data_IF_413778712772
#
_entry.id   IF_413778712772
#
_cell.length_a   1.000
_cell.length_b   1.000
_cell.length_c   1.000
_cell.angle_alpha   90.00
_cell.angle_beta   90.00
_cell.angle_gamma   90.00
#
_symmetry.space_group_name_H-M   'P 1'
#
loop_
_entity.id
_entity.type
_entity.pdbx_description
1 polymer ?
#
# COMPACT_ATOMS: atom_id res chain seq x y z
N UNK A 1 -17.05 -19.14 -26.84
CA UNK A 1 -17.06 -18.89 -25.33
C UNK A 1 -15.94 -18.19 -24.42
N UNK A 2 -15.20 -19.07 -24.10
CA UNK A 2 -13.80 -18.71 -23.11
C UNK A 2 -13.72 -16.90 -24.03
N UNK A 3 -13.10 -17.02 -25.27
CA UNK A 3 -12.42 -15.68 -26.19
C UNK A 3 -13.52 -14.88 -26.03
N UNK A 4 -15.13 -14.69 -26.12
CA UNK A 4 -15.84 -14.22 -25.83
C UNK A 4 -15.52 -13.50 -24.63
N UNK A 5 -15.84 -14.36 -23.78
CA UNK A 5 -15.77 -13.26 -22.20
C UNK A 5 -14.23 -13.04 -22.17
N UNK A 6 -13.35 -13.66 -22.33
CA UNK A 6 -11.97 -12.92 -22.55
C UNK A 6 -11.92 -11.70 -22.79
N UNK A 7 -12.39 -11.16 -24.53
CA UNK A 7 -12.47 -9.71 -24.63
C UNK A 7 -13.32 -8.84 -23.65
N UNK A 8 -14.39 -9.08 -24.00
CA UNK A 8 -15.46 -8.21 -22.84
C UNK A 8 -14.46 -7.99 -21.46
N UNK A 9 -14.02 -8.80 -20.74
CA UNK A 9 -13.18 -8.77 -20.07
C UNK A 9 -11.53 -7.75 -20.14
N UNK A 10 -11.06 -8.35 -21.11
CA UNK A 10 -9.78 -7.22 -21.45
C UNK A 10 -10.35 -5.50 -22.11
N UNK A 11 -11.55 -6.15 -22.50
CA UNK A 11 -12.36 -4.59 -23.15
C UNK A 11 -12.77 -3.61 -22.14
N UNK A 12 -13.47 -4.29 -20.83
CA UNK A 12 -13.84 -3.52 -19.84
C UNK A 12 -13.22 -3.22 -18.60
N UNK A 13 -12.75 -4.54 -18.64
CA UNK A 13 -11.43 -4.35 -17.49
C UNK A 13 -12.59 -5.15 -16.42
N UNK A 14 -14.01 -5.37 -16.78
CA UNK A 14 -14.71 -5.81 -15.16
C UNK A 14 -14.05 -7.47 -14.94
N UNK A 15 -14.26 -7.53 -13.75
CA UNK A 15 -14.23 -9.25 -13.42
C UNK A 15 -15.66 -9.86 -13.19
N UNK A 16 -15.76 -10.84 -13.61
CA UNK A 16 -17.11 -11.81 -13.34
C UNK A 16 -17.86 -11.47 -12.38
N UNK A 17 -16.82 -11.30 -11.08
CA UNK A 17 -17.37 -11.27 -9.76
C UNK A 17 -18.20 -9.70 -9.65
N UNK A 18 -17.63 -8.75 -10.20
CA UNK A 18 -18.36 -7.37 -9.61
C UNK A 18 -19.57 -7.20 -10.92
N UNK A 19 -19.45 -8.04 -11.82
CA UNK A 19 -21.06 -7.82 -12.49
C UNK A 19 -21.89 -8.21 -11.57
N UNK A 20 -21.91 -9.66 -11.00
CA UNK A 20 -22.20 -10.23 -10.44
C UNK A 20 -23.12 -9.57 -9.26
N UNK A 21 -22.00 -8.37 -8.59
CA UNK A 21 -21.47 -7.53 -7.31
C UNK A 21 -23.12 -6.14 -7.59
N UNK A 22 -22.94 -5.89 -8.90
CA UNK A 22 -23.93 -4.84 -9.26
C UNK A 22 -25.37 -4.90 -9.99
N UNK A 23 -25.48 -6.45 -10.17
CA UNK A 23 -27.17 -6.78 -10.57
C UNK A 23 -27.49 -8.21 -10.21
N UNK A 24 -27.92 -8.14 -8.63
CA UNK A 24 -28.28 -9.11 -8.24
C UNK A 24 -29.49 -10.06 -9.01
N UNK A 25 -30.05 -9.64 -9.94
CA UNK A 25 -30.81 -10.57 -10.75
C UNK A 25 -30.15 -11.53 -11.59
N UNK A 26 -29.05 -10.87 -12.01
CA UNK A 26 -28.39 -12.33 -12.64
C UNK A 26 -27.11 -13.20 -11.72
N UNK A 27 -27.40 -12.67 -10.67
CA UNK A 27 -26.68 -13.40 -9.61
C UNK A 27 -27.54 -14.53 -9.03
N UNK A 28 -28.87 -14.34 -9.35
CA UNK A 28 -30.05 -15.62 -9.39
C UNK A 28 -29.74 -16.77 -10.45
N UNK A 29 -29.32 -16.28 -11.60
CA UNK A 29 -29.14 -16.93 -12.72
C UNK A 29 -28.44 -17.97 -13.01
N UNK A 30 -26.94 -17.02 -12.66
CA UNK A 30 -25.33 -17.32 -12.75
C UNK A 30 -24.32 -17.69 -11.46
N UNK A 31 -23.58 -18.38 -11.16
CA UNK A 31 -22.70 -18.36 -10.09
C UNK A 31 -21.27 -18.06 -10.68
N UNK A 32 -20.52 -16.91 -9.82
CA UNK A 32 -19.46 -16.30 -10.30
C UNK A 32 -18.71 -17.72 -10.95
N UNK A 33 -18.18 -18.88 -10.08
CA UNK A 33 -17.63 -20.10 -10.28
C UNK A 33 -17.85 -20.75 -11.55
N UNK A 34 -18.97 -20.57 -12.20
CA UNK A 34 -19.52 -21.22 -13.79
C UNK A 34 -18.81 -20.49 -14.66
N UNK A 35 -19.01 -18.88 -14.65
CA UNK A 35 -17.92 -17.99 -15.23
C UNK A 35 -16.86 -18.34 -15.61
N UNK A 36 -16.00 -18.45 -14.06
CA UNK A 36 -14.85 -18.72 -14.24
C UNK A 36 -14.38 -20.30 -14.75
N UNK A 37 -15.43 -21.19 -14.63
CA UNK A 37 -14.70 -22.42 -15.02
C UNK A 37 -15.29 -22.52 -16.75
N UNK A 38 -16.54 -21.40 -17.36
CA UNK A 38 -16.10 -20.94 -18.48
C UNK A 38 -14.55 -20.52 -19.06
N UNK A 39 -13.98 -19.58 -18.42
CA UNK A 39 -12.64 -18.54 -18.02
C UNK A 39 -11.77 -19.50 -18.56
N UNK A 40 -11.49 -21.00 -17.29
CA UNK A 40 -10.30 -21.30 -17.51
C UNK A 40 -10.59 -22.38 -18.47
N UNK A 41 -11.90 -22.69 -19.25
CA UNK A 41 -12.00 -24.23 -19.47
C UNK A 41 -11.96 -25.08 -19.45
N UNK A 42 -12.70 -25.60 -18.15
CA UNK A 42 -13.00 -26.38 -17.28
C UNK A 42 -14.57 -27.07 -17.98
N UNK A 43 -15.38 -25.99 -18.05
CA UNK A 43 -16.65 -26.40 -19.31
C UNK A 43 -16.59 -25.36 -19.79
N UNK A 44 -16.51 -26.65 -21.29
CA UNK A 44 -16.37 -26.09 -22.72
C UNK A 44 -17.99 -25.70 -23.28
N UNK A 45 -19.30 -26.05 -22.52
CA UNK A 45 -19.98 -26.08 -22.88
C UNK A 45 -20.73 -24.87 -22.28
N UNK A 46 -22.19 -24.70 -22.35
CA UNK A 46 -23.36 -23.58 -21.18
C UNK A 46 -24.50 -23.49 -22.40
N UNK A 47 -25.44 -23.57 -21.29
CA UNK A 47 -26.35 -23.01 -21.53
C UNK A 47 -26.46 -21.92 -22.45
N UNK A 48 -27.41 -21.37 -23.55
CA UNK A 48 -27.46 -20.47 -24.26
C UNK A 48 -27.56 -19.18 -23.58
N UNK A 49 -28.87 -19.06 -22.95
CA UNK A 49 -29.43 -18.00 -22.11
C UNK A 49 -28.74 -17.69 -21.39
N UNK A 50 -28.05 -18.50 -20.48
CA UNK A 50 -27.02 -18.29 -19.22
C UNK A 50 -26.25 -17.29 -20.09
N UNK A 51 -25.46 -17.99 -20.97
CA UNK A 51 -24.08 -17.06 -21.54
C UNK A 51 -24.49 -15.84 -22.66
N UNK A 52 -25.22 -15.85 -23.05
CA UNK A 52 -25.52 -14.60 -23.40
C UNK A 52 -26.49 -13.42 -22.11
N UNK A 53 -27.02 -13.57 -21.24
CA UNK A 53 -27.26 -13.00 -20.51
C UNK A 53 -26.10 -12.48 -19.76
N UNK A 54 -24.83 -13.54 -19.60
CA UNK A 54 -23.49 -12.94 -18.84
C UNK A 54 -22.97 -12.13 -19.78
N UNK A 55 -23.08 -11.90 -20.92
CA UNK A 55 -22.49 -11.21 -21.97
C UNK A 55 -23.04 -9.57 -22.46
N UNK A 56 -24.49 -9.69 -21.92
CA UNK A 56 -25.35 -8.40 -21.97
C UNK A 56 -25.12 -7.58 -20.80
N UNK A 57 -24.46 -8.00 -19.83
CA UNK A 57 -23.66 -7.07 -18.93
C UNK A 57 -22.62 -6.43 -19.23
N UNK A 58 -21.81 -6.93 -19.99
CA UNK A 58 -20.73 -6.46 -20.39
C UNK A 58 -20.70 -5.57 -21.86
N UNK A 59 -21.52 -6.03 -22.70
CA UNK A 59 -21.86 -4.93 -23.49
C UNK A 59 -22.25 -3.86 -23.26
N UNK A 60 -22.95 -3.20 -22.57
CA UNK A 60 -23.14 -1.73 -22.09
C UNK A 60 -22.14 -1.13 -21.60
N UNK A 61 -21.10 -1.42 -20.97
CA UNK A 61 -19.94 -0.97 -20.30
C UNK A 61 -19.22 -0.44 -20.85
N UNK A 62 -18.67 0.88 -20.57
CA UNK A 62 -17.71 1.65 -21.64
C UNK A 62 -16.11 0.60 -21.67
N UNK A 63 -15.30 0.92 -22.43
CA UNK A 63 -13.73 0.58 -22.37
C UNK A 63 -13.40 1.05 -21.71
N UNK A 64 -12.58 -0.11 -20.80
CA UNK A 64 -11.22 0.01 -20.27
C UNK A 64 -10.67 1.35 -19.95
N UNK A 65 -10.29 2.30 -19.39
CA UNK A 65 -9.41 3.35 -19.27
C UNK A 65 -8.08 2.51 -19.87
N UNK A 66 -7.40 3.61 -20.94
CA UNK A 66 -6.43 3.09 -21.67
C UNK A 66 -5.10 2.66 -20.30
N UNK A 67 -4.64 1.58 -20.54
CA UNK A 67 -3.66 1.11 -19.70
C UNK A 67 -2.47 1.65 -20.32
N UNK A 68 -1.11 1.40 -19.26
CA UNK A 68 -0.33 1.88 -19.12
C UNK A 68 0.76 0.54 -18.50
N UNK A 69 1.46 0.46 -19.69
CA UNK A 69 3.01 -1.17 -19.58
C UNK A 69 3.88 -0.62 -18.58
N UNK A 70 3.73 -1.55 -17.16
CA UNK A 70 4.44 -1.56 -16.08
C UNK A 70 6.00 -2.54 -16.81
N UNK A 71 7.02 -0.96 -17.18
CA UNK A 71 7.88 -1.23 -17.60
C UNK A 71 8.78 -1.20 -16.16
N UNK A 72 10.12 -2.05 -15.95
CA UNK A 72 10.84 -2.06 -14.63
C UNK A 72 10.91 -0.62 -14.65
N UNK A 73 10.86 0.73 -15.40
CA UNK A 73 11.06 1.76 -15.10
C UNK A 73 10.31 2.60 -14.13
N UNK A 74 8.79 2.25 -14.83
CA UNK A 74 7.62 2.62 -14.31
C UNK A 74 7.37 2.13 -12.53
N UNK A 75 8.22 0.80 -12.07
CA UNK A 75 7.62 0.34 -11.09
C UNK A 75 8.79 0.61 -10.64
N UNK A 76 9.51 1.29 -11.07
CA UNK A 76 11.23 1.40 -10.06
C UNK A 76 11.06 2.93 -9.61
N UNK A 77 9.98 3.56 -10.43
CA UNK A 77 9.68 5.36 -9.68
C UNK A 77 8.48 5.49 -8.90
N UNK A 78 7.67 4.34 -8.72
CA UNK A 78 6.82 4.00 -7.57
C UNK A 78 7.53 3.26 -6.30
N UNK A 79 8.12 2.75 -6.67
CA UNK A 79 9.30 2.10 -5.37
C UNK A 79 10.08 3.27 -4.80
N UNK A 80 10.42 3.98 -5.55
CA UNK A 80 11.46 4.93 -5.08
C UNK A 80 10.40 6.31 -4.49
N UNK A 81 9.38 6.29 -5.08
CA UNK A 81 8.23 7.00 -4.15
C UNK A 81 7.49 6.52 -2.84
N UNK A 82 7.42 5.12 -2.88
CA UNK A 82 7.51 4.40 -1.95
C UNK A 82 8.65 4.00 -0.37
N UNK A 83 9.65 4.55 -1.12
CA UNK A 83 10.76 4.31 -0.27
C UNK A 83 11.08 5.77 0.30
N UNK A 84 10.83 6.75 -0.26
CA UNK A 84 11.20 8.38 -0.16
C UNK A 84 9.86 8.53 1.08
N UNK A 85 8.59 8.09 0.52
CA UNK A 85 7.88 8.17 2.01
C UNK A 85 7.84 8.23 3.12
N UNK A 86 8.56 6.47 2.80
CA UNK A 86 8.34 5.51 4.07
C UNK A 86 6.87 4.89 4.03
N UNK A 87 5.99 5.33 3.14
CA UNK A 87 4.17 5.12 3.58
C UNK A 87 4.00 3.82 2.43
N UNK A 88 4.25 3.00 2.67
CA UNK A 88 3.58 1.14 2.28
C UNK A 88 2.01 1.45 2.05
N UNK A 89 1.64 0.25 0.85
CA UNK A 89 0.31 0.46 0.39
C UNK A 89 -1.05 0.84 1.32
N UNK A 90 -1.24 -0.30 2.69
CA UNK A 90 -1.83 -0.09 3.06
C UNK A 90 -2.06 1.34 4.00
N UNK A 91 -1.36 2.01 4.42
CA UNK A 91 -1.21 3.28 4.45
C UNK A 91 -1.23 4.53 3.67
N UNK A 92 -0.82 3.98 2.37
CA UNK A 92 -1.27 4.93 1.17
C UNK A 92 -2.88 5.12 0.95
N UNK A 93 -3.68 3.70 1.05
CA UNK A 93 -5.00 3.65 1.14
C UNK A 93 -5.55 4.29 1.84
N UNK A 94 -5.10 4.31 3.35
CA UNK A 94 -5.70 4.45 4.63
C UNK A 94 -5.86 6.34 4.28
N UNK A 95 -5.10 7.29 3.68
CA UNK A 95 -4.70 8.41 3.34
C UNK A 95 -6.27 9.26 3.02
N UNK A 96 -7.26 8.48 2.75
CA UNK A 96 -8.34 9.19 2.34
C UNK A 96 -8.90 9.97 1.14
N UNK A 97 -7.91 9.65 0.25
CA UNK A 97 -7.82 9.71 -1.17
C UNK A 97 -8.95 9.32 -1.84
N UNK A 98 -9.69 9.49 -2.93
CA UNK A 98 -10.36 9.06 -3.57
C UNK A 98 -9.60 8.10 -4.26
N UNK A 99 -10.21 6.61 -4.28
CA UNK A 99 -9.20 5.19 -3.91
C UNK A 99 -9.55 4.82 -5.62
N UNK A 100 -9.04 4.62 -6.85
CA UNK A 100 -9.51 4.11 -8.42
C UNK A 100 -10.66 2.91 -8.12
N UNK A 101 -11.18 2.60 -8.18
CA UNK A 101 -11.66 1.04 -8.51
C UNK A 101 -11.01 0.10 -9.00
N UNK A 102 -10.58 -0.87 -8.37
CA UNK A 102 -9.76 -1.46 -8.43
C UNK A 102 -8.03 -1.91 -7.20
N UNK A 103 -8.17 -0.61 -7.02
CA UNK A 103 -7.04 -0.53 -6.18
C UNK A 103 -7.00 -0.56 -4.73
N UNK A 104 -6.45 -2.40 -3.90
CA UNK A 104 -6.24 -2.63 -3.43
C UNK A 104 -5.00 -2.56 -2.22
N UNK A 105 -4.75 -3.04 -1.12
CA UNK A 105 -3.28 -3.22 -0.74
C UNK A 105 -2.90 -4.53 -1.06
N UNK A 106 -3.28 -5.84 -1.39
CA UNK A 106 -2.63 -6.75 -2.39
C UNK A 106 -2.57 -6.54 -3.16
N UNK A 107 -3.25 -6.24 -4.62
CA UNK A 107 -2.85 -5.73 -5.27
C UNK A 107 -1.94 -4.71 -5.73
N UNK A 108 -1.64 -3.64 -5.13
CA UNK A 108 -0.60 -2.83 -4.75
C UNK A 108 0.52 -3.35 -4.43
N UNK A 109 0.65 -4.22 -3.41
CA UNK A 109 1.84 -5.02 -3.18
C UNK A 109 2.17 -6.06 -4.23
N UNK A 110 1.61 -7.12 -4.94
CA UNK A 110 1.73 -7.77 -5.93
C UNK A 110 2.55 -6.69 -7.30
N UNK A 111 1.65 -5.84 -7.32
CA UNK A 111 1.98 -4.56 -8.49
C UNK A 111 3.83 -3.99 -8.43
N UNK A 112 3.72 -3.64 -7.16
CA UNK A 112 4.95 -2.96 -6.28
C UNK A 112 5.96 -4.40 -6.78
N UNK A 113 5.79 -5.68 -6.99
CA UNK A 113 6.51 -6.62 -6.99
C UNK A 113 7.00 -6.94 -8.36
N UNK A 114 6.26 -6.72 -9.64
CA UNK A 114 6.34 -6.96 -10.74
C UNK A 114 5.57 -8.14 -11.54
N UNK A 115 4.07 -7.81 -10.32
CA UNK A 115 3.33 -9.29 -11.26
C UNK A 115 2.36 -9.15 -11.95
N UNK A 116 2.06 -8.14 -12.66
CA UNK A 116 1.32 -6.96 -13.42
C UNK A 116 2.41 -6.45 -14.48
N UNK A 117 1.48 -6.93 -15.78
CA UNK A 117 2.42 -6.37 -16.60
C UNK A 117 1.99 -5.46 -17.49
N UNK A 118 0.64 -4.71 -17.11
CA UNK A 118 -0.16 -3.43 -17.19
C UNK A 118 -0.83 -2.81 -16.04
N UNK A 119 -1.19 -1.52 -15.77
CA UNK A 119 -2.54 -1.18 -14.90
C UNK A 119 -3.35 -0.11 -15.77
N UNK A 120 -4.54 0.11 -15.27
CA UNK A 120 -5.25 1.65 -16.05
C UNK A 120 -4.11 2.66 -15.52
N UNK A 121 -4.28 3.44 -16.79
CA UNK A 121 -3.81 4.61 -16.56
C UNK A 121 -3.90 5.46 -15.69
N UNK A 122 -5.38 6.02 -14.94
CA UNK A 122 -5.84 6.45 -13.94
C UNK A 122 -5.10 5.69 -12.61
N UNK A 123 -5.29 4.60 -12.78
CA UNK A 123 -4.53 4.57 -11.45
C UNK A 123 -3.26 4.80 -11.09
N UNK A 124 -2.53 4.11 -12.07
CA UNK A 124 -0.63 4.71 -12.19
C UNK A 124 -0.39 5.73 -11.62
N UNK A 125 -1.31 7.23 -12.13
CA UNK A 125 -1.10 8.55 -12.03
C UNK A 125 -1.65 8.75 -11.33
N UNK A 126 -2.78 8.46 -10.57
CA UNK A 126 -3.02 8.51 -9.31
C UNK A 126 -2.22 7.94 -8.38
N UNK A 127 -1.47 6.75 -8.45
CA UNK A 127 -0.38 6.52 -7.20
C UNK A 127 0.65 7.27 -7.26
N UNK A 128 1.02 8.17 -8.63
CA UNK A 128 2.34 8.85 -8.15
C UNK A 128 1.60 10.03 -7.42
N UNK A 129 0.40 11.15 -7.91
CA UNK A 129 -0.02 11.99 -7.18
C UNK A 129 0.07 11.49 -5.88
N UNK A 130 -0.78 10.63 -5.25
CA UNK A 130 -0.90 10.24 -3.84
C UNK A 130 0.55 10.20 -3.16
N UNK A 131 1.67 9.32 -3.78
CA UNK A 131 2.83 8.99 -2.92
C UNK A 131 3.16 10.55 -3.12
N UNK A 132 3.73 11.17 -3.89
CA UNK A 132 4.09 12.41 -4.20
C UNK A 132 3.33 13.58 -3.63
N UNK A 133 2.27 13.82 -3.06
CA UNK A 133 1.45 14.40 -2.25
C UNK A 133 2.24 14.64 -0.65
N UNK A 134 2.50 13.09 -0.54
CA UNK A 134 3.77 12.77 1.02
C UNK A 134 4.63 13.09 1.41
N UNK A 135 5.07 13.89 2.56
CA UNK A 135 6.78 14.15 2.72
C UNK A 135 7.50 13.05 3.13
N UNK A 136 8.87 13.34 2.97
CA UNK A 136 10.05 11.92 3.07
C UNK A 136 10.08 11.54 4.35
N UNK A 137 10.11 10.42 4.19
CA UNK A 137 10.20 9.75 6.02
C UNK A 137 11.57 10.42 6.57
N UNK A 138 11.49 10.66 7.92
CA UNK A 138 12.46 10.69 8.72
C UNK A 138 13.17 9.90 8.75
N UNK A 139 14.81 10.76 8.47
CA UNK A 139 15.93 9.68 8.47
C UNK A 139 16.19 8.86 9.41
N UNK A 140 16.37 7.81 9.22
CA UNK A 140 16.97 6.88 10.15
C UNK A 140 17.99 6.30 10.12
N UNK A 141 18.62 6.52 11.52
CA UNK A 141 20.32 6.04 11.48
C UNK A 141 20.36 5.10 12.30
N UNK A 142 21.48 3.88 12.02
CA UNK A 142 21.57 2.71 12.92
C UNK A 142 22.05 3.41 13.98
N UNK A 143 21.43 2.14 15.36
CA UNK A 143 21.90 2.45 16.72
C UNK A 143 22.98 1.32 16.84
N UNK A 144 24.49 2.19 17.01
CA UNK A 144 25.82 1.39 17.27
C UNK A 144 25.42 1.04 18.47
N UNK A 145 26.63 0.12 19.34
CA UNK A 145 26.64 0.01 20.66
C UNK A 145 27.14 0.78 21.46
N UNK A 146 28.02 1.34 20.56
CA UNK A 146 28.95 3.02 21.01
C UNK A 146 28.22 3.62 21.33
N UNK A 147 26.66 4.19 20.54
CA UNK A 147 25.95 5.43 20.69
C UNK A 147 24.69 4.63 21.48
N UNK A 148 24.84 3.90 21.83
CA UNK A 148 23.71 3.09 22.42
C UNK A 148 24.51 3.59 23.96
N UNK A 149 25.67 2.96 24.27
CA UNK A 149 26.62 3.02 25.48
C UNK A 149 26.78 5.23 25.90
N UNK A 150 27.02 5.66 24.84
CA UNK A 150 27.20 7.25 24.99
C UNK A 150 25.76 7.51 25.33
N UNK A 151 24.61 7.03 24.93
CA UNK A 151 23.37 7.76 25.37
C UNK A 151 22.96 7.33 26.50
N UNK A 152 23.52 6.05 27.45
CA UNK A 152 23.31 5.34 28.25
C UNK A 152 23.71 5.79 29.27
N UNK A 153 25.26 6.53 29.35
CA UNK A 153 25.87 7.45 30.48
C UNK A 153 25.87 8.40 30.36
N UNK A 154 25.17 9.39 29.61
CA UNK A 154 24.96 10.75 29.74
C UNK A 154 23.50 10.85 30.24
N UNK A 155 22.47 10.01 30.05
CA UNK A 155 21.26 9.38 31.06
C UNK A 155 21.50 9.09 32.58
N UNK A 156 22.37 8.57 32.47
CA UNK A 156 23.35 8.08 34.00
C UNK A 156 23.20 9.53 34.75
N UNK A 157 24.75 10.10 33.94
CA UNK A 157 25.20 11.26 34.32
C UNK A 157 24.09 12.18 34.59
N UNK A 158 23.32 12.72 33.62
CA UNK A 158 21.49 13.42 34.37
C UNK A 158 20.69 13.23 35.51
N UNK A 159 20.90 11.79 35.86
CA UNK A 159 20.21 11.21 36.60
C UNK A 159 18.41 11.20 36.05
N UNK A 160 18.64 11.34 34.87
CA UNK A 160 17.24 11.66 34.45
C UNK A 160 17.51 9.79 33.58
N UNK A 161 15.74 8.89 33.92
CA UNK A 161 15.69 7.91 32.95
C UNK A 161 14.56 8.38 31.60
N UNK A 162 14.72 7.24 30.84
CA UNK A 162 13.59 7.81 29.58
C UNK A 162 12.76 8.30 29.47
N UNK A 163 11.56 8.11 30.43
CA UNK A 163 10.03 8.64 30.87
C UNK A 163 10.54 9.99 31.52
N UNK A 164 11.46 10.13 32.53
CA UNK A 164 11.58 11.58 33.35
C UNK A 164 12.07 12.42 32.08
N UNK A 165 13.45 12.28 31.36
CA UNK A 165 13.93 12.86 30.17
C UNK A 165 12.79 13.84 29.09
N UNK A 166 12.13 12.86 29.26
CA UNK A 166 10.09 13.15 28.23
C UNK A 166 9.34 14.46 28.98
N UNK A 167 10.06 14.68 30.08
CA UNK A 167 8.35 15.25 31.16
C UNK A 167 8.71 16.69 30.62
N UNK A 168 7.40 17.70 30.59
CA UNK A 168 7.63 18.85 30.34
C UNK A 168 8.02 19.30 28.86
N UNK A 169 8.43 18.31 27.90
CA UNK A 169 8.63 18.50 26.69
C UNK A 169 7.90 18.23 25.61
N UNK A 170 6.58 18.35 26.21
CA UNK A 170 5.10 17.87 24.80
C UNK A 170 5.14 19.01 23.96
N UNK A 171 5.84 20.17 24.19
CA UNK A 171 5.60 20.95 22.89
C UNK A 171 6.39 20.67 21.59
N UNK A 172 7.55 20.71 22.28
CA UNK A 172 9.19 20.35 21.13
C UNK A 172 9.42 19.37 21.25
N UNK A 173 8.48 17.94 21.75
CA UNK A 173 9.44 16.84 21.28
C UNK A 173 8.45 16.32 20.01
N UNK A 174 9.71 15.40 19.24
CA UNK A 174 9.32 14.94 17.78
C UNK A 174 7.89 14.44 17.85
N UNK A 175 7.53 14.14 16.59
CA UNK A 175 5.97 13.31 16.57
C UNK A 175 6.21 11.83 16.63
N UNK A 176 5.62 11.06 17.70
CA UNK A 176 5.98 9.86 17.74
C UNK A 176 6.70 9.59 18.79
N UNK A 177 8.20 10.51 19.18
CA UNK A 177 8.96 9.97 20.34
C UNK A 177 8.35 9.74 21.51
N UNK A 178 9.04 8.44 22.09
CA UNK A 178 8.12 8.31 23.27
C UNK A 178 9.26 7.73 24.32
N UNK A 179 8.99 7.42 25.70
CA UNK A 179 10.06 7.22 26.76
C UNK A 179 9.96 5.47 26.51
N UNK A 180 9.40 4.43 25.78
CA UNK A 180 9.03 3.32 25.94
C UNK A 180 10.14 3.02 24.37
N UNK A 181 10.14 4.12 23.61
CA UNK A 181 10.95 3.95 22.42
C UNK A 181 12.74 4.20 22.70
N UNK A 182 12.69 5.09 23.77
CA UNK A 182 14.33 5.49 24.30
C UNK A 182 14.71 4.36 24.97
N UNK A 183 13.68 3.79 25.54
CA UNK A 183 13.98 2.69 26.39
C UNK A 183 14.38 1.69 25.87
N UNK A 184 13.66 0.89 24.74
CA UNK A 184 13.95 0.16 23.64
C UNK A 184 15.63 0.44 22.94
N UNK A 185 15.55 1.53 22.35
CA UNK A 185 17.03 1.90 22.18
C UNK A 185 18.33 1.78 23.31
N UNK A 186 18.48 2.17 24.35
CA UNK A 186 19.15 1.80 25.20
C UNK A 186 19.27 0.02 25.44
N UNK A 187 17.64 -0.92 25.25
CA UNK A 187 18.00 -2.05 25.44
C UNK A 187 18.09 -2.92 24.18
N UNK A 188 18.68 -2.08 23.19
CA UNK A 188 19.23 -2.76 21.97
C UNK A 188 18.19 -3.63 21.05
N UNK A 189 17.12 -3.62 22.14
CA UNK A 189 16.22 -3.87 21.08
C UNK A 189 15.40 -3.55 19.61
N UNK A 190 15.98 -2.39 19.65
CA UNK A 190 15.32 -1.33 18.47
C UNK A 190 16.95 -0.94 17.83
N UNK A 191 17.20 -1.50 16.61
CA UNK A 191 18.57 -1.03 15.68
C UNK A 191 18.27 0.12 15.53
N UNK A 192 17.65 0.33 14.92
CA UNK A 192 17.46 2.48 13.94
C UNK A 192 16.47 3.49 15.19
N UNK A 193 17.43 4.27 15.14
CA UNK A 193 15.90 5.60 15.53
C UNK A 193 16.18 6.60 14.56
N UNK A 194 14.95 7.17 14.23
CA UNK A 194 14.69 8.16 13.43
C UNK A 194 16.10 9.93 13.99
N UNK A 195 16.77 10.15 13.00
CA UNK A 195 17.64 10.96 13.52
C UNK A 195 17.15 12.09 14.38
N UNK A 196 16.04 12.62 13.87
CA UNK A 196 15.58 13.56 14.52
C UNK A 196 14.66 13.23 16.09
N UNK A 197 14.67 11.84 15.84
CA UNK A 197 14.26 11.62 17.65
C UNK A 197 15.71 11.53 18.41
N UNK A 198 16.83 11.18 17.55
CA UNK A 198 18.34 11.02 18.24
C UNK A 198 18.47 12.23 18.70
N UNK A 199 18.77 13.10 17.83
CA UNK A 199 18.98 14.80 18.09
C UNK A 199 18.35 15.14 19.30
N UNK A 200 16.99 15.70 19.21
CA UNK A 200 16.37 15.89 20.61
C UNK A 200 16.39 15.16 21.76
N UNK A 201 17.06 13.97 21.83
CA UNK A 201 17.20 13.19 23.13
C UNK A 201 18.68 13.75 23.46
N UNK A 202 19.66 13.95 22.56
CA UNK A 202 20.57 14.39 22.91
C UNK A 202 21.58 15.61 23.29
N UNK A 203 20.02 16.46 22.85
CA UNK A 203 20.01 17.99 23.50
C UNK A 203 19.67 17.78 24.65
N UNK A 204 18.31 17.39 24.67
CA UNK A 204 17.95 17.05 26.40
C UNK A 204 19.16 16.40 27.36
N UNK A 205 19.82 15.62 26.72
CA UNK A 205 21.09 15.46 28.21
C UNK A 205 22.02 16.08 27.99
N UNK A 206 22.62 17.49 27.21
CA UNK A 206 23.36 18.07 26.92
C UNK A 206 23.50 19.48 27.83
N UNK A 207 22.00 19.78 28.44
CA UNK A 207 21.73 20.78 29.13
C UNK A 207 21.06 20.63 30.92
#
# INVERSE_FOLDING_TARGET
MRERLRSEIRRTGVSPNRILETDGEVRKTIRPSQIYRWLSGETKTADRNHFEACLAFWRPLPDAAPSVALTPEKLDVLNAEKDRTGVGPKALLASGKSIPVRVNADYLTNLLRGRYEDMPRECYEWLLDAWGCLPDAPKRIELTGELVSELSEAMQQAGSGPFKLLRGTAESRPDGLTGTMIQSWLNGTTKTARQDHLDFVQELLSN
#
